data_IF_387859381523
#
_entry.id   IF_387859381523
#
_cell.length_a   1.000
_cell.length_b   1.000
_cell.length_c   1.000
_cell.angle_alpha   90.00
_cell.angle_beta   90.00
_cell.angle_gamma   90.00
#
_symmetry.space_group_name_H-M   'P 1'
#
loop_
_entity.id
_entity.type
_entity.pdbx_description
1 polymer ?
#
# COMPACT_ATOMS: atom_id res chain seq x y z
N UNK A 1 -24.95 -1.18 6.15
CA UNK A 1 -25.01 -1.20 4.54
C UNK A 1 -24.79 -3.03 4.38
N UNK A 2 -22.92 -3.39 4.84
CA UNK A 2 -23.19 -5.05 4.76
C UNK A 2 -24.37 -6.08 5.47
N UNK A 3 -24.72 -5.72 6.48
CA UNK A 3 -25.96 -6.37 6.92
C UNK A 3 -27.13 -6.56 6.06
N UNK A 4 -27.54 -5.59 5.07
CA UNK A 4 -28.68 -5.65 4.41
C UNK A 4 -28.57 -6.49 3.42
N UNK A 5 -27.08 -6.21 2.86
CA UNK A 5 -26.80 -7.16 0.96
C UNK A 5 -26.17 -8.76 2.15
N UNK A 6 -25.64 -8.84 3.23
CA UNK A 6 -25.26 -10.21 3.22
C UNK A 6 -25.86 -11.74 4.25
N UNK A 7 -26.66 -10.46 4.61
CA UNK A 7 -27.79 -11.63 5.75
C UNK A 7 -28.80 -12.28 4.76
N UNK A 8 -28.71 -13.89 4.75
CA UNK A 8 -29.62 -14.47 3.62
C UNK A 8 -30.82 -14.26 4.10
N UNK A 9 -31.15 -14.10 5.30
CA UNK A 9 -32.85 -13.71 5.62
C UNK A 9 -33.85 -12.97 5.45
N UNK A 10 -33.09 -11.81 5.73
CA UNK A 10 -33.15 -10.51 5.86
C UNK A 10 -34.14 -10.34 4.28
N UNK A 11 -35.19 -9.48 4.14
CA UNK A 11 -35.72 -8.78 3.16
C UNK A 11 -35.06 -7.65 2.72
N UNK A 12 -34.51 -6.98 1.31
CA UNK A 12 -33.95 -6.59 0.78
C UNK A 12 -34.36 -5.07 1.09
N UNK A 13 -33.82 -4.13 2.14
CA UNK A 13 -34.58 -2.29 2.33
C UNK A 13 -33.65 -1.82 1.26
N UNK A 14 -34.70 -1.15 0.44
CA UNK A 14 -34.39 -0.27 -0.87
C UNK A 14 -34.04 0.86 0.39
N UNK A 15 -34.40 1.70 1.40
CA UNK A 15 -34.29 2.54 1.99
C UNK A 15 -32.69 2.71 2.68
N UNK A 16 -32.43 1.59 3.22
CA UNK A 16 -31.08 1.58 3.53
C UNK A 16 -29.96 1.61 2.74
N UNK A 17 -30.13 0.81 1.11
CA UNK A 17 -29.40 1.05 0.43
C UNK A 17 -28.94 2.01 0.00
N UNK A 18 -29.90 3.01 -0.09
CA UNK A 18 -29.62 4.23 -0.86
C UNK A 18 -29.30 4.94 0.13
N UNK A 19 -29.73 5.13 1.78
CA UNK A 19 -28.45 5.87 2.45
C UNK A 19 -27.31 5.53 2.09
N UNK A 20 -26.99 4.10 2.22
CA UNK A 20 -25.62 3.92 2.66
C UNK A 20 -24.82 4.14 1.48
N UNK A 21 -25.78 4.22 -0.06
CA UNK A 21 -24.94 4.77 -1.62
C UNK A 21 -24.77 5.74 -1.55
N UNK A 22 -25.90 7.03 -0.58
CA UNK A 22 -25.51 8.17 -0.37
C UNK A 22 -24.52 8.95 0.80
N UNK A 23 -24.12 7.87 1.47
CA UNK A 23 -23.29 8.37 2.21
C UNK A 23 -21.81 7.85 1.80
N UNK A 24 -21.56 6.61 0.58
CA UNK A 24 -20.71 6.43 -0.06
C UNK A 24 -19.92 7.23 -1.01
N UNK A 25 -21.13 7.96 -1.24
CA UNK A 25 -21.11 8.62 -2.88
C UNK A 25 -20.36 10.09 -2.28
N UNK A 26 -20.93 10.75 -0.88
CA UNK A 26 -20.30 12.06 -0.21
C UNK A 26 -19.34 11.63 -0.18
N UNK A 27 -19.01 10.66 0.61
CA UNK A 27 -17.78 10.21 0.77
C UNK A 27 -16.65 9.82 -0.05
N UNK A 28 -16.91 9.64 -1.38
CA UNK A 28 -15.85 9.30 -2.31
C UNK A 28 -15.74 10.26 -3.26
N UNK A 29 -16.96 11.30 -3.65
CA UNK A 29 -16.93 12.87 -3.77
C UNK A 29 -16.02 13.76 -3.18
N UNK A 30 -16.12 13.81 -2.25
CA UNK A 30 -15.11 14.13 -0.62
C UNK A 30 -14.00 14.13 -1.00
N UNK A 31 -13.26 12.95 -0.75
CA UNK A 31 -12.24 12.11 -1.44
C UNK A 31 -11.51 12.64 -2.35
N UNK A 32 -12.42 12.58 -3.83
CA UNK A 32 -11.84 13.22 -4.92
C UNK A 32 -11.59 14.72 -4.82
N UNK A 33 -12.71 16.00 -4.39
CA UNK A 33 -12.70 17.10 -4.14
C UNK A 33 -11.23 17.20 -3.34
N UNK A 34 -11.38 16.98 -2.71
CA UNK A 34 -10.02 16.66 -1.44
C UNK A 34 -8.85 16.62 -2.28
N UNK A 35 -8.40 15.65 -2.80
CA UNK A 35 -7.17 15.52 -3.66
C UNK A 35 -6.80 16.29 -4.69
N UNK A 36 -7.79 17.08 -5.09
CA UNK A 36 -8.26 18.09 -6.24
C UNK A 36 -7.10 19.35 -5.47
N UNK A 37 -7.91 19.59 -4.61
CA UNK A 37 -8.23 21.38 -4.57
C UNK A 37 -7.11 21.07 -3.25
N UNK A 38 -6.85 20.29 -2.27
CA UNK A 38 -5.70 20.93 -1.43
C UNK A 38 -4.39 20.56 -1.70
N UNK A 39 -3.77 19.79 -2.99
CA UNK A 39 -2.89 20.22 -3.36
C UNK A 39 -2.79 22.15 -3.55
N UNK A 40 -3.41 22.06 -4.37
CA UNK A 40 -3.55 23.52 -5.25
C UNK A 40 -3.61 24.30 -4.27
N UNK A 41 -4.08 24.57 -2.73
CA UNK A 41 -3.87 25.37 -1.87
C UNK A 41 -3.07 25.36 -1.41
N UNK A 42 -1.88 24.29 -1.04
CA UNK A 42 -1.20 24.09 -0.12
C UNK A 42 0.23 24.34 -0.61
N UNK A 43 0.25 23.95 -2.21
CA UNK A 43 1.19 23.91 -3.16
C UNK A 43 1.07 24.96 -4.28
N UNK A 44 0.52 25.62 -4.50
CA UNK A 44 0.25 26.41 -5.80
C UNK A 44 -0.41 25.80 -7.28
N UNK A 45 0.10 24.45 -6.98
CA UNK A 45 -0.13 23.57 -8.50
C UNK A 45 -1.03 22.14 -8.10
N UNK A 46 -1.14 21.51 -9.20
CA UNK A 46 -2.08 20.69 -9.18
C UNK A 46 -0.83 19.14 -9.44
N UNK A 47 -1.22 18.08 -8.80
CA UNK A 47 -0.37 16.94 -8.55
C UNK A 47 -0.84 16.46 -10.14
N UNK A 48 0.24 16.02 -11.08
CA UNK A 48 0.40 15.42 -12.29
C UNK A 48 -0.82 14.07 -12.22
N UNK A 49 -0.24 13.02 -11.14
CA UNK A 49 -0.71 12.03 -10.82
C UNK A 49 -2.04 11.95 -10.53
N UNK A 50 -2.58 12.79 -10.13
CA UNK A 50 -4.28 13.47 -9.45
C UNK A 50 -4.80 13.49 -10.67
N UNK A 51 -4.78 14.19 -12.14
CA UNK A 51 -5.31 14.07 -13.43
C UNK A 51 -6.11 13.31 -13.41
N UNK A 52 -7.24 13.38 -14.16
CA UNK A 52 -8.18 12.64 -14.80
C UNK A 52 -7.89 11.38 -15.88
N UNK A 53 -8.33 9.96 -15.78
CA UNK A 53 -7.69 9.39 -16.59
C UNK A 53 -8.26 9.68 -18.06
N UNK A 54 -7.62 9.26 -19.39
CA UNK A 54 -8.22 9.64 -20.41
C UNK A 54 -8.77 8.69 -21.01
N UNK A 55 -8.09 6.96 -20.72
CA UNK A 55 -8.52 5.46 -20.89
C UNK A 55 -9.39 4.72 -19.83
N UNK A 56 -10.27 5.00 -19.54
CA UNK A 56 -11.22 4.54 -18.71
C UNK A 56 -11.38 2.91 -18.60
N UNK A 57 -11.26 2.12 -20.34
CA UNK A 57 -11.11 0.99 -19.94
C UNK A 57 -10.10 0.18 -19.86
N UNK A 58 -8.86 1.14 -20.01
CA UNK A 58 -7.48 0.55 -19.57
C UNK A 58 -7.57 0.48 -18.44
N UNK A 59 -7.93 1.17 -17.18
CA UNK A 59 -8.00 1.54 -15.89
C UNK A 59 -8.84 0.60 -15.44
N UNK A 60 -9.83 -0.07 -15.47
CA UNK A 60 -10.85 -0.98 -15.63
C UNK A 60 -9.43 -2.49 -15.72
N UNK A 61 -9.05 -2.29 -17.11
CA UNK A 61 -8.01 -3.52 -17.11
C UNK A 61 -7.16 -3.68 -15.76
N UNK A 62 -6.60 -2.65 -15.01
CA UNK A 62 -5.49 -1.92 -14.37
C UNK A 62 -6.22 -2.95 -13.09
N UNK A 63 -7.53 -2.43 -12.84
CA UNK A 63 -8.20 -2.45 -11.85
C UNK A 63 -8.69 -3.91 -11.14
N UNK A 64 -9.06 -4.94 -12.33
CA UNK A 64 -9.35 -6.24 -12.63
C UNK A 64 -7.68 -6.94 -12.17
N UNK A 65 -6.75 -6.76 -12.41
CA UNK A 65 -5.45 -7.22 -12.44
C UNK A 65 -4.72 -6.71 -11.25
N UNK A 66 -4.66 -5.86 -10.78
CA UNK A 66 -3.99 -5.54 -9.65
C UNK A 66 -4.86 -5.14 -8.42
N UNK A 67 -5.35 -3.86 -8.22
CA UNK A 67 -6.40 -3.55 -6.97
C UNK A 67 -7.10 -4.77 -6.55
N UNK A 68 -7.92 -5.54 -7.36
CA UNK A 68 -8.53 -6.10 -7.19
C UNK A 68 -8.37 -7.78 -6.61
N UNK A 69 -7.26 -8.44 -6.91
CA UNK A 69 -6.52 -9.31 -6.85
C UNK A 69 -5.78 -8.74 -5.91
N UNK A 70 -5.32 -8.09 -5.35
CA UNK A 70 -4.50 -7.60 -4.01
C UNK A 70 -5.62 -7.54 -2.94
N UNK A 71 -6.84 -6.85 -3.26
CA UNK A 71 -8.05 -7.13 -2.54
C UNK A 71 -8.30 -8.08 -1.80
N UNK A 72 -8.77 -9.14 -2.84
CA UNK A 72 -9.19 -10.53 -2.63
C UNK A 72 -8.29 -11.65 -1.68
N UNK A 73 -6.77 -10.98 -2.10
CA UNK A 73 -5.48 -11.77 -1.26
C UNK A 73 -5.75 -11.00 0.01
N UNK A 74 -6.36 -10.01 0.30
CA UNK A 74 -6.55 -9.57 1.65
C UNK A 74 -4.77 -9.30 2.30
N UNK A 75 -4.61 -10.11 3.55
CA UNK A 75 -2.92 -9.25 4.15
C UNK A 75 -1.90 -9.97 3.28
N UNK A 76 -1.98 -10.94 2.40
CA UNK A 76 -1.09 -11.60 1.22
C UNK A 76 -0.77 -10.57 0.43
N UNK A 77 0.87 -9.85 1.06
CA UNK A 77 1.03 -8.86 -0.12
C UNK A 77 1.84 -9.44 -1.54
N UNK A 78 2.43 -10.81 -0.88
CA UNK A 78 3.33 -11.56 -2.38
C UNK A 78 2.14 -12.83 -2.55
N UNK A 79 0.88 -12.73 -3.01
CA UNK A 79 0.00 -13.97 -3.17
C UNK A 79 0.29 -14.89 -4.28
N UNK A 80 0.80 -16.00 -3.87
CA UNK A 80 0.90 -17.25 -5.56
C UNK A 80 -0.33 -17.48 -5.52
N UNK A 81 -0.10 -18.30 -7.03
CA UNK A 81 -1.21 -18.30 -7.56
C UNK A 81 -2.17 -19.07 -7.01
N UNK A 82 -1.78 -20.16 -6.21
CA UNK A 82 -2.67 -21.10 -5.62
C UNK A 82 -3.48 -20.31 -4.52
N UNK A 83 -2.80 -19.10 -3.39
CA UNK A 83 -3.42 -18.97 -2.99
C UNK A 83 -4.35 -18.09 -3.47
N UNK A 84 -4.09 -17.08 -4.57
CA UNK A 84 -5.18 -16.41 -4.89
C UNK A 84 -6.16 -17.25 -5.68
N UNK A 85 -5.83 -18.13 -6.13
CA UNK A 85 -7.52 -19.44 -6.38
C UNK A 85 -8.36 -19.98 -5.76
N UNK A 86 -7.40 -19.99 -4.89
CA UNK A 86 -8.26 -20.52 -3.55
C UNK A 86 -9.56 -19.71 -3.00
N UNK A 87 -8.73 -18.12 -2.45
CA UNK A 87 -9.07 -16.96 -2.16
C UNK A 87 -10.54 -16.61 -3.17
N UNK A 88 -9.99 -16.88 -4.38
CA UNK A 88 -11.04 -16.41 -5.56
C UNK A 88 -12.31 -17.44 -5.22
N UNK A 89 -12.27 -18.58 -5.08
CA UNK A 89 -13.24 -19.70 -4.73
C UNK A 89 -13.87 -19.30 -3.56
N UNK A 90 -13.52 -19.02 -2.73
CA UNK A 90 -13.64 -18.60 -1.73
C UNK A 90 -14.91 -17.47 -1.36
N UNK A 91 -14.45 -16.82 -1.83
CA UNK A 91 -15.26 -15.03 -2.40
C UNK A 91 -16.63 -16.21 -3.39
N UNK A 92 -16.10 -16.67 -4.54
CA UNK A 92 -17.31 -17.27 -5.13
C UNK A 92 -18.50 -18.13 -4.80
N UNK A 93 -18.11 -18.88 -3.28
CA UNK A 93 -18.90 -19.75 -2.64
C UNK A 93 -19.32 -18.28 -1.80
N UNK A 94 -19.02 -17.49 -1.60
CA UNK A 94 -19.68 -16.45 -0.35
C UNK A 94 -20.69 -15.63 -1.40
N UNK A 95 -20.60 -15.44 -2.77
CA UNK A 95 -21.39 -14.52 -3.40
C UNK A 95 -22.44 -15.63 -3.85
N UNK A 96 -22.49 -16.93 -3.79
CA UNK A 96 -23.59 -18.24 -4.35
C UNK A 96 -24.23 -18.05 -3.05
N UNK A 97 -23.58 -17.81 -1.88
CA UNK A 97 -24.70 -18.48 -0.63
C UNK A 97 -25.75 -17.29 -0.39
N UNK A 98 -24.78 -15.81 -1.17
CA UNK A 98 -26.01 -14.78 -0.53
C UNK A 98 -26.63 -14.67 -2.12
N UNK A 99 -26.64 -15.41 -3.10
CA UNK A 99 -27.45 -15.36 -4.62
C UNK A 99 -28.64 -16.08 -3.94
N UNK A 100 -28.46 -17.43 -3.50
CA UNK A 100 -29.46 -18.25 -2.90
C UNK A 100 -30.46 -17.61 -1.52
N UNK A 101 -30.33 -16.16 -1.15
CA UNK A 101 -31.11 -16.18 -0.03
C UNK A 101 -32.13 -15.37 -0.19
N UNK A 102 -32.81 -14.76 -0.14
CA UNK A 102 -34.28 -14.11 0.00
C UNK A 102 -33.70 -12.75 -0.51
N UNK A 103 -34.34 -11.96 -2.05
CA UNK A 103 -33.96 -10.99 -2.54
C UNK A 103 -31.79 -11.29 -3.15
N UNK A 104 -31.55 -12.46 -3.07
CA UNK A 104 -30.28 -12.74 -3.66
C UNK A 104 -28.96 -11.73 -4.55
N UNK A 105 -29.74 -12.16 -5.66
CA UNK A 105 -29.26 -11.21 -7.10
C UNK A 105 -29.57 -10.19 -7.30
N UNK A 106 -30.46 -9.36 -6.48
CA UNK A 106 -30.22 -8.00 -6.32
C UNK A 106 -29.35 -7.48 -5.31
N UNK A 107 -29.07 -8.00 -3.93
CA UNK A 107 -28.37 -7.72 -3.25
C UNK A 107 -26.46 -8.20 -3.49
N UNK A 108 -26.32 -8.97 -4.49
CA UNK A 108 -25.55 -9.28 -4.99
C UNK A 108 -24.99 -7.99 -5.60
N UNK A 109 -25.89 -7.68 -6.48
CA UNK A 109 -26.02 -6.48 -8.14
C UNK A 109 -25.55 -5.29 -7.15
N UNK A 110 -25.89 -4.94 -5.77
CA UNK A 110 -25.76 -3.74 -5.07
C UNK A 110 -24.24 -3.95 -4.58
N UNK A 111 -24.56 -5.26 -3.60
CA UNK A 111 -23.15 -5.34 -3.44
C UNK A 111 -21.38 -5.00 -4.36
N UNK A 112 -21.87 -5.11 -5.25
CA UNK A 112 -20.94 -5.12 -6.85
C UNK A 112 -20.88 -3.98 -7.28
N UNK A 113 -21.57 -3.03 -7.22
CA UNK A 113 -21.86 -1.62 -7.42
C UNK A 113 -21.10 -0.75 -6.45
N UNK A 114 -21.26 -1.24 -5.13
CA UNK A 114 -21.08 -0.49 -4.05
C UNK A 114 -19.60 -0.70 -3.97
N UNK A 115 -19.19 -2.48 -3.99
CA UNK A 115 -17.58 -2.27 -3.77
C UNK A 115 -16.86 -1.53 -5.14
N UNK A 116 -16.76 -1.22 -6.30
CA UNK A 116 -16.92 -0.98 -7.22
C UNK A 116 -16.74 0.44 -7.07
N UNK A 117 -17.78 1.37 -6.26
CA UNK A 117 -18.04 1.90 -6.41
C UNK A 117 -17.15 3.50 -4.75
N UNK A 118 -16.96 2.05 -4.29
CA UNK A 118 -15.78 2.14 -3.30
C UNK A 118 -14.59 2.48 -3.43
N UNK A 119 -14.19 1.86 -4.67
CA UNK A 119 -12.86 2.40 -5.31
C UNK A 119 -12.77 3.10 -6.40
N UNK A 120 -14.31 4.49 -6.46
CA UNK A 120 -13.97 5.03 -7.90
C UNK A 120 -13.34 6.23 -7.63
N UNK A 121 -12.67 6.73 -6.65
CA UNK A 121 -11.87 8.23 -7.17
C UNK A 121 -10.53 7.73 -7.72
N UNK A 122 -9.90 6.40 -7.21
CA UNK A 122 -8.92 5.56 -7.77
C UNK A 122 -8.87 5.29 -9.14
N UNK A 123 -10.36 4.97 -9.74
CA UNK A 123 -10.87 4.50 -10.83
C UNK A 123 -10.64 5.75 -11.80
N UNK A 124 -10.92 6.93 -11.08
CA UNK A 124 -11.59 8.26 -12.28
C UNK A 124 -9.87 8.75 -12.24
N UNK A 125 -8.72 9.04 -11.58
CA UNK A 125 -7.48 9.37 -11.70
C UNK A 125 -6.85 8.90 -12.78
N UNK A 126 -6.07 9.12 -13.21
CA UNK A 126 -4.67 8.33 -14.29
C UNK A 126 -3.66 7.49 -13.46
N UNK A 127 -3.27 8.02 -12.44
CA UNK A 127 -2.13 6.96 -11.17
C UNK A 127 -2.67 5.67 -11.30
N UNK A 128 -1.71 4.48 -11.80
CA UNK A 128 -2.05 3.13 -11.99
C UNK A 128 -0.99 2.74 -10.30
N UNK A 129 -1.88 3.27 -9.28
CA UNK A 129 -0.84 2.97 -8.25
C UNK A 129 -1.95 2.25 -7.20
N UNK A 130 -1.42 0.88 -6.74
CA UNK A 130 -2.53 0.27 -6.02
C UNK A 130 -2.08 0.25 -4.84
N UNK A 131 -1.86 1.09 -4.15
CA UNK A 131 -1.97 2.02 -2.95
C UNK A 131 -2.43 0.56 -2.04
N UNK A 132 -2.11 0.08 -0.97
CA UNK A 132 -2.72 -0.48 0.12
C UNK A 132 -3.47 -0.10 0.99
N UNK A 133 -3.10 1.36 0.92
CA UNK A 133 -4.37 2.48 2.09
C UNK A 133 -4.94 2.70 1.46
N UNK A 134 -4.93 3.00 -0.19
CA UNK A 134 -6.08 2.89 -0.70
C UNK A 134 -7.46 1.76 -1.26
N UNK A 135 -6.60 0.85 -0.50
CA UNK A 135 -7.52 -0.61 -0.77
C UNK A 135 -7.97 -0.76 0.36
N UNK A 136 -8.19 -0.14 1.26
CA UNK A 136 -9.00 -0.43 2.73
C UNK A 136 -10.56 -0.74 2.66
N UNK A 137 -11.12 0.08 2.11
CA UNK A 137 -12.73 -0.22 1.60
C UNK A 137 -12.65 -1.00 0.52
N UNK A 138 -12.43 -1.50 -0.38
CA UNK A 138 -12.60 -2.52 -1.44
C UNK A 138 -12.09 -3.93 -0.51
N UNK A 139 -11.10 -4.06 0.40
CA UNK A 139 -10.61 -4.77 1.49
C UNK A 139 -11.62 -5.52 2.27
N UNK A 140 -12.55 -4.27 2.57
CA UNK A 140 -13.40 -5.08 3.56
C UNK A 140 -14.64 -5.47 2.63
N UNK A 141 -14.97 -5.24 1.99
CA UNK A 141 -16.22 -5.93 0.60
C UNK A 141 -15.38 -7.40 0.76
N UNK A 142 -14.38 -7.53 0.05
CA UNK A 142 -13.60 -8.57 -0.19
C UNK A 142 -13.70 -9.88 1.06
N UNK A 143 -13.21 -9.04 1.53
CA UNK A 143 -12.85 -10.24 3.66
C UNK A 143 -14.55 -10.26 4.43
N UNK A 144 -15.63 -9.30 3.49
CA UNK A 144 -16.58 -10.26 4.32
C UNK A 144 -17.43 -11.12 3.32
N UNK A 145 -17.26 -11.26 2.10
CA UNK A 145 -17.25 -12.56 1.02
C UNK A 145 -16.48 -13.56 1.59
N UNK A 146 -15.47 -13.62 2.06
CA UNK A 146 -14.56 -14.37 2.47
C UNK A 146 -14.86 -14.71 3.63
N UNK A 147 -15.28 -14.25 4.75
CA UNK A 147 -16.07 -14.42 5.33
C UNK A 147 -17.31 -15.47 5.58
N UNK A 148 -18.13 -14.83 4.54
CA UNK A 148 -19.35 -15.54 4.27
C UNK A 148 -18.73 -16.99 3.80
N UNK A 149 -18.11 -17.35 2.84
CA UNK A 149 -17.91 -18.10 2.12
C UNK A 149 -17.39 -19.34 2.92
N UNK A 150 -16.09 -19.04 4.02
CA UNK A 150 -16.18 -19.88 4.60
C UNK A 150 -17.02 -20.35 5.37
N UNK A 151 -17.82 -19.01 6.58
CA UNK A 151 -18.99 -20.04 7.16
C UNK A 151 -20.00 -20.84 6.02
N UNK A 152 -19.95 -20.15 4.77
CA UNK A 152 -21.16 -21.34 3.93
C UNK A 152 -20.23 -22.58 4.17
N UNK A 153 -18.93 -22.32 3.75
CA UNK A 153 -18.24 -24.11 3.91
C UNK A 153 -18.84 -25.20 5.47
N UNK A 154 -17.94 -24.01 6.62
CA UNK A 154 -17.67 -24.65 7.39
C UNK A 154 -19.03 -24.74 8.52
N UNK A 155 -19.98 -24.27 8.19
CA UNK A 155 -21.65 -24.66 8.94
C UNK A 155 -21.85 -25.80 8.81
N UNK A 156 -21.57 -26.29 7.55
CA UNK A 156 -22.12 -28.27 7.01
C UNK A 156 -21.30 -28.97 7.76
N UNK A 157 -20.00 -28.47 8.59
CA UNK A 157 -19.33 -28.93 9.48
C UNK A 157 -19.28 -28.99 10.80
N UNK A 158 -19.77 -28.21 11.27
CA UNK A 158 -20.20 -27.17 12.56
C UNK A 158 -19.13 -26.73 13.30
N UNK A 159 -17.77 -26.26 12.43
CA UNK A 159 -16.91 -25.84 13.09
C UNK A 159 -16.70 -24.38 12.87
N UNK A 160 -17.59 -24.09 12.36
CA UNK A 160 -17.91 -22.34 12.17
C UNK A 160 -17.30 -21.54 13.43
N UNK A 161 -17.86 -22.09 14.60
CA UNK A 161 -17.50 -20.90 15.44
C UNK A 161 -16.15 -20.97 16.27
N UNK A 162 -15.73 -21.85 16.01
CA UNK A 162 -13.79 -22.47 16.23
C UNK A 162 -13.46 -22.01 15.12
N UNK A 163 -13.51 -22.05 14.05
CA UNK A 163 -12.79 -21.79 12.84
C UNK A 163 -12.06 -19.93 12.68
N UNK A 164 -13.42 -19.36 12.89
CA UNK A 164 -13.45 -17.98 12.35
C UNK A 164 -12.61 -17.19 13.46
N UNK A 165 -12.30 -17.46 14.91
CA UNK A 165 -11.44 -16.98 15.91
C UNK A 165 -9.78 -16.88 15.85
N UNK A 166 -9.76 -18.65 14.97
CA UNK A 166 -8.67 -19.04 14.25
C UNK A 166 -7.66 -18.77 13.45
N UNK A 167 -8.79 -18.02 12.32
CA UNK A 167 -8.68 -17.42 10.98
C UNK A 167 -8.35 -15.96 11.52
N UNK A 168 -8.49 -15.28 12.41
CA UNK A 168 -8.48 -13.76 12.94
C UNK A 168 -7.21 -13.55 13.62
N UNK A 169 -6.87 -14.98 14.05
CA UNK A 169 -5.57 -14.69 14.84
C UNK A 169 -4.09 -15.41 13.62
N UNK A 170 -4.48 -15.93 12.65
CA UNK A 170 -3.26 -15.91 11.41
C UNK A 170 -3.66 -15.03 10.76
N UNK A 171 -4.52 -14.33 10.36
CA UNK A 171 -4.49 -12.96 9.44
C UNK A 171 -3.65 -12.22 10.46
N UNK A 172 -3.56 -12.31 11.85
CA UNK A 172 -2.81 -10.84 12.68
C UNK A 172 -1.25 -11.59 12.70
N UNK A 173 -0.93 -12.55 12.31
CA UNK A 173 0.14 -13.14 12.07
C UNK A 173 1.00 -12.72 11.14
N UNK A 174 0.12 -13.45 10.26
CA UNK A 174 0.78 -12.94 8.70
C UNK A 174 0.74 -11.33 8.39
N UNK A 175 -0.59 -10.52 8.76
CA UNK A 175 -0.14 -8.50 8.76
C UNK A 175 1.13 -8.33 9.35
N UNK A 176 1.35 -8.78 10.64
CA UNK A 176 2.70 -8.90 11.46
C UNK A 176 4.06 -9.16 11.06
N UNK A 177 3.97 -10.24 9.95
CA UNK A 177 4.97 -10.43 9.45
C UNK A 177 5.14 -10.01 8.54
N UNK A 178 4.07 -9.53 7.37
CA UNK A 178 4.61 -8.61 6.47
C UNK A 178 4.76 -7.30 6.49
N UNK A 179 4.33 -7.02 7.66
CA UNK A 179 4.89 -5.17 8.38
C UNK A 179 6.37 -5.21 8.68
N UNK A 180 6.65 -6.33 9.37
CA UNK A 180 7.84 -6.58 9.79
C UNK A 180 9.13 -7.05 8.50
N UNK A 181 8.77 -8.09 7.70
CA UNK A 181 9.83 -8.21 6.74
C UNK A 181 9.47 -7.33 5.89
N UNK A 182 8.40 -6.93 5.35
CA UNK A 182 8.10 -5.57 4.27
C UNK A 182 8.85 -4.02 4.70
N UNK A 183 8.53 -3.91 5.75
CA UNK A 183 8.75 -2.69 6.18
C UNK A 183 9.69 -2.18 7.26
N UNK A 184 9.59 -3.07 8.21
CA UNK A 184 10.55 -2.56 9.38
C UNK A 184 12.01 -2.76 9.18
N UNK A 185 11.87 -4.53 9.08
CA UNK A 185 13.54 -4.76 8.68
C UNK A 185 14.15 -4.10 7.69
N UNK A 186 13.44 -3.91 6.20
CA UNK A 186 14.48 -3.32 5.38
C UNK A 186 14.73 -1.81 5.72
N UNK A 187 13.96 -1.13 6.12
CA UNK A 187 14.33 0.32 6.39
C UNK A 187 15.26 0.14 7.91
N UNK A 188 14.92 -0.35 8.94
CA UNK A 188 16.09 -0.66 9.59
C UNK A 188 17.51 -0.76 8.98
N UNK A 189 17.18 -1.71 8.17
CA UNK A 189 18.87 -1.97 7.40
C UNK A 189 19.11 -1.02 6.95
N UNK A 190 18.60 -0.28 5.79
CA UNK A 190 18.88 0.38 5.30
C UNK A 190 18.99 2.29 5.91
N UNK A 191 18.45 2.50 6.97
CA UNK A 191 18.84 3.25 7.78
C UNK A 191 20.58 3.26 8.80
N UNK A 192 20.98 1.82 8.89
CA UNK A 192 22.16 1.40 9.17
C UNK A 192 23.22 1.22 8.39
N UNK A 193 23.00 0.88 7.05
CA UNK A 193 23.78 0.84 6.11
C UNK A 193 24.29 2.15 6.06
N UNK A 194 23.23 3.21 5.57
CA UNK A 194 23.93 4.84 5.56
C UNK A 194 24.58 5.56 6.46
N UNK A 195 23.96 4.56 7.40
CA UNK A 195 24.95 5.26 9.32
C UNK A 195 26.67 5.13 9.69
N UNK A 196 26.48 3.14 8.44
CA UNK A 196 27.83 2.91 8.40
C UNK A 196 28.34 3.33 7.49
N UNK A 197 28.03 3.89 6.17
CA UNK A 197 28.66 4.49 5.21
C UNK A 197 29.18 5.98 5.40
N UNK A 198 28.29 6.55 6.60
CA UNK A 198 28.22 8.24 7.08
C UNK A 198 29.91 8.30 8.02
N UNK A 199 29.69 7.22 8.42
CA UNK A 199 30.69 6.98 10.04
C UNK A 199 31.83 6.46 8.87
N UNK A 200 32.14 5.81 8.07
CA UNK A 200 33.16 5.67 7.63
C UNK A 200 34.15 6.50 6.83
N UNK A 201 33.11 7.41 5.98
CA UNK A 201 33.72 8.69 5.09
C UNK A 201 33.46 9.85 5.78
N UNK A 202 32.75 9.88 6.33
CA UNK A 202 32.73 11.34 7.34
C UNK A 202 33.03 11.41 8.65
N UNK A 203 34.21 12.46 8.89
CA UNK A 203 34.69 12.06 10.48
C UNK A 203 33.56 12.93 10.95
N UNK A 204 34.14 12.69 12.25
CA UNK A 204 32.77 13.01 13.44
C UNK A 204 33.19 14.85 13.27
N UNK A 205 34.40 15.20 13.16
CA UNK A 205 34.42 16.68 13.20
C UNK A 205 34.23 17.68 11.48
N UNK A 206 33.96 16.84 10.67
CA UNK A 206 33.92 17.46 9.29
C UNK A 206 32.53 18.45 9.23
N UNK A 207 32.79 19.01 8.70
CA UNK A 207 31.97 20.71 8.67
C UNK A 207 31.13 21.06 7.68
N UNK A 208 31.91 20.13 6.43
CA UNK A 208 31.85 20.85 4.65
C UNK A 208 30.17 19.79 4.38
N UNK A 209 29.96 19.66 3.42
CA UNK A 209 28.55 19.39 3.02
C UNK A 209 28.66 17.76 2.49
N UNK A 210 27.63 16.86 2.57
CA UNK A 210 27.48 15.56 2.03
C UNK A 210 25.95 15.99 1.10
N UNK A 211 26.62 14.88 0.51
CA UNK A 211 25.94 14.98 -0.98
C UNK A 211 25.29 13.49 -1.34
N UNK A 212 24.18 13.27 -1.57
CA UNK A 212 23.73 11.68 -1.86
C UNK A 212 24.01 11.42 -3.43
N UNK A 213 24.47 10.59 -3.79
CA UNK A 213 24.46 9.83 -5.12
C UNK A 213 23.15 8.67 -5.05
N UNK A 214 22.08 8.74 -5.83
CA UNK A 214 21.25 7.74 -5.69
C UNK A 214 21.12 7.33 -7.25
N UNK A 215 21.93 7.61 -8.12
CA UNK A 215 21.38 7.02 -9.61
C UNK A 215 22.04 5.49 -10.18
N UNK A 216 22.34 5.02 -8.73
CA UNK A 216 22.41 3.65 -8.96
C UNK A 216 22.32 2.85 -7.52
N UNK A 217 21.09 2.73 -7.37
CA UNK A 217 20.06 2.73 -6.67
C UNK A 217 20.22 0.81 -6.11
N UNK A 218 20.56 -0.02 -4.96
CA UNK A 218 20.73 -1.12 -4.91
C UNK A 218 19.20 -2.20 -4.92
N UNK A 219 18.20 -2.12 -5.39
CA UNK A 219 16.97 -2.47 -5.08
C UNK A 219 16.95 -3.89 -5.20
N UNK A 220 15.82 -4.64 -3.99
CA UNK A 220 16.56 -5.86 -3.52
C UNK A 220 17.57 -6.16 -2.20
N UNK A 221 18.49 -5.09 -1.84
CA UNK A 221 19.42 -5.17 -0.87
C UNK A 221 18.79 -6.07 -0.11
N UNK A 222 17.99 -5.42 0.82
CA UNK A 222 17.29 -5.71 2.34
C UNK A 222 16.24 -7.12 2.27
N UNK A 223 15.52 -6.95 0.81
CA UNK A 223 14.06 -7.75 0.71
C UNK A 223 14.14 -8.15 -0.74
N UNK A 224 13.38 -9.21 -1.22
CA UNK A 224 12.97 -9.89 -2.53
C UNK A 224 11.79 -9.34 -2.65
N UNK A 225 10.93 -8.72 -1.95
CA UNK A 225 9.83 -8.44 -2.09
C UNK A 225 9.97 -6.70 -2.22
N UNK A 226 8.92 -6.24 -3.27
CA UNK A 226 8.98 -5.40 -3.59
C UNK A 226 7.86 -4.70 -4.09
N UNK A 227 6.39 -4.26 -3.36
CA UNK A 227 5.33 -3.66 -3.56
C UNK A 227 4.95 -2.67 -3.33
N UNK A 228 3.42 -1.90 -3.01
CA UNK A 228 2.97 -0.54 -3.20
C UNK A 228 3.61 -0.15 -1.65
N UNK A 229 3.17 1.02 -1.30
CA UNK A 229 3.46 1.89 -0.40
C UNK A 229 4.58 1.30 0.87
N UNK A 230 5.34 1.66 -0.15
CA UNK A 230 6.84 1.07 0.26
C UNK A 230 7.39 -0.13 1.05
N UNK A 231 6.81 -1.15 0.67
CA UNK A 231 7.02 -2.56 0.91
C UNK A 231 7.83 -3.10 0.81
N UNK A 232 9.00 -2.85 0.99
CA UNK A 232 10.04 -3.12 0.40
C UNK A 232 11.12 -2.79 -1.00
N UNK A 233 10.77 -1.61 -0.83
CA UNK A 233 11.06 -0.44 -1.59
C UNK A 233 12.34 0.14 -0.23
N UNK A 234 13.27 0.77 -0.98
CA UNK A 234 14.17 1.35 -0.77
C UNK A 234 13.68 3.08 -0.43
N UNK A 235 14.09 3.41 0.59
CA UNK A 235 13.76 4.85 1.21
C UNK A 235 15.19 5.81 0.48
N UNK A 236 16.15 5.06 0.42
CA UNK A 236 17.71 5.26 -0.13
C UNK A 236 17.55 5.46 -1.60
N UNK A 237 16.28 5.62 -1.82
CA UNK A 237 16.77 5.78 -3.60
C UNK A 237 15.64 7.21 -3.95
N UNK A 238 14.98 7.25 -3.02
CA UNK A 238 13.78 8.25 -2.90
C UNK A 238 14.77 10.05 -2.62
N UNK A 239 14.24 10.81 -3.21
CA UNK A 239 15.31 12.23 -3.15
C UNK A 239 14.83 12.87 -2.19
N UNK A 240 13.37 12.50 -1.75
CA UNK A 240 12.93 13.67 -0.77
C UNK A 240 12.81 12.69 0.88
N UNK A 241 13.54 11.49 0.86
CA UNK A 241 13.32 10.78 1.97
C UNK A 241 15.01 10.97 2.73
N UNK A 242 16.14 11.13 1.63
CA UNK A 242 17.52 10.41 2.19
C UNK A 242 17.90 11.62 3.35
N UNK A 243 17.48 12.96 3.08
CA UNK A 243 17.67 13.93 4.08
C UNK A 243 17.11 13.67 5.27
N UNK A 244 15.69 13.52 5.70
CA UNK A 244 15.44 13.31 6.92
C UNK A 244 16.16 12.22 7.45
N UNK A 245 16.48 10.87 7.13
CA UNK A 245 17.23 9.88 7.16
C UNK A 245 18.99 10.46 8.01
N UNK A 246 19.29 11.33 7.04
CA UNK A 246 20.73 12.16 7.30
C UNK A 246 20.81 12.68 8.77
N UNK A 247 19.68 13.54 8.49
CA UNK A 247 19.76 14.82 9.72
C UNK A 247 19.37 13.61 11.25
N UNK A 248 18.53 12.42 10.65
CA UNK A 248 18.76 11.54 12.11
C UNK A 248 19.71 10.90 12.14
N UNK A 249 21.00 11.02 11.46
CA UNK A 249 22.09 9.99 11.63
C UNK A 249 23.27 11.52 12.38
N UNK A 250 22.93 12.53 11.64
CA UNK A 250 23.87 13.41 12.30
C UNK A 250 23.07 13.83 13.68
N UNK A 251 22.15 13.62 14.01
CA UNK A 251 21.80 13.79 15.73
C UNK A 251 22.24 12.88 16.21
N UNK A 252 21.96 11.59 16.08
CA UNK A 252 22.10 10.56 17.11
C UNK A 252 23.55 9.76 17.28
N UNK A 253 24.45 10.23 15.90
CA UNK A 253 26.24 9.81 16.05
C UNK A 253 26.87 11.38 16.71
N UNK A 254 26.09 12.55 16.31
CA UNK A 254 26.47 13.43 16.75
C UNK A 254 27.83 13.93 15.83
N UNK A 255 27.64 13.90 14.76
CA UNK A 255 28.22 14.26 14.17
C UNK A 255 27.89 15.96 13.34
N UNK A 256 29.02 16.50 12.22
CA UNK A 256 29.13 18.09 12.34
C UNK A 256 28.83 18.34 11.05
N UNK A 257 28.53 17.57 9.97
CA UNK A 257 28.32 17.85 8.38
C UNK A 257 26.97 18.68 8.25
N UNK A 258 26.98 19.53 7.21
CA UNK A 258 26.25 20.08 6.16
C UNK A 258 25.57 19.79 5.37
N UNK A 259 23.97 19.22 5.77
CA UNK A 259 23.16 19.17 4.26
C UNK A 259 22.49 20.11 3.64
N UNK A 260 23.15 20.32 2.50
CA UNK A 260 22.44 21.84 1.80
C UNK A 260 20.56 21.63 1.37
N UNK A 261 19.87 22.24 1.23
CA UNK A 261 18.93 22.38 0.48
C UNK A 261 18.23 21.16 -0.66
N UNK A 262 19.45 21.33 -1.30
CA UNK A 262 19.37 19.69 -2.19
C UNK A 262 20.42 19.28 -2.18
N UNK A 263 20.11 17.88 -1.40
CA UNK A 263 21.21 17.04 -0.86
C UNK A 263 21.51 15.76 -1.83
N UNK A 264 20.76 16.18 -3.18
CA UNK A 264 20.72 14.87 -4.15
C UNK A 264 22.07 15.79 -5.33
N UNK A 265 22.46 14.80 -5.49
CA UNK A 265 23.98 14.69 -6.85
C UNK A 265 23.14 14.88 -7.70
N UNK A 266 23.27 16.28 -8.52
CA UNK A 266 22.68 16.05 -10.11
C UNK A 266 23.96 16.53 -10.81
N UNK A 267 24.38 16.64 -10.57
CA UNK A 267 25.96 16.82 -11.33
C UNK A 267 26.71 16.86 -10.83
N UNK A 268 28.39 16.26 -11.24
CA UNK A 268 29.36 16.04 -10.53
C UNK A 268 30.27 17.74 -9.98
N UNK A 269 30.08 18.80 -10.91
CA UNK A 269 31.03 20.29 -10.36
C UNK A 269 29.63 20.49 -8.95
N UNK A 270 28.68 19.81 -8.53
CA UNK A 270 27.94 20.29 -7.17
C UNK A 270 28.90 19.99 -6.22
N UNK A 271 29.97 19.19 -6.49
CA UNK A 271 30.44 19.10 -5.07
C UNK A 271 32.21 19.78 -5.64
N UNK A 272 31.98 20.94 -5.33
CA UNK A 272 33.56 21.92 -5.55
C UNK A 272 34.58 22.04 -4.71
N UNK A 273 33.88 22.29 -3.26
CA UNK A 273 34.88 22.49 -2.79
C UNK A 273 34.28 22.08 -1.03
N UNK A 274 35.16 21.10 0.04
CA UNK A 274 34.53 20.80 1.18
C UNK A 274 33.47 20.27 1.17
N UNK A 275 33.27 18.74 0.22
CA UNK A 275 32.09 18.11 0.05
C UNK A 275 32.40 16.88 0.15
N UNK A 276 32.01 16.09 0.65
CA UNK A 276 31.65 14.10 0.45
C UNK A 276 30.58 13.78 -0.02
N UNK A 277 31.09 12.81 -0.88
CA UNK A 277 30.01 12.05 -1.84
C UNK A 277 29.33 10.97 -1.24
N UNK A 278 28.14 10.50 -0.75
CA UNK A 278 28.01 8.92 -0.39
C UNK A 278 26.94 8.58 -1.28
N UNK A 279 27.84 7.55 -2.01
CA UNK A 279 26.67 6.32 -3.04
C UNK A 279 25.96 5.62 -2.28
N UNK A 280 24.45 5.64 -2.47
CA UNK A 280 23.42 4.70 -1.35
C UNK A 280 23.69 3.72 -1.95
N UNK A 281 23.72 3.40 -3.06
CA UNK A 281 23.75 1.80 -3.57
C UNK A 281 24.83 0.96 -2.91
N UNK A 282 25.91 1.41 -2.89
CA UNK A 282 27.51 0.98 -2.32
C UNK A 282 27.11 0.82 -1.06
N UNK A 283 26.50 2.07 -0.47
CA UNK A 283 26.19 1.70 1.08
C UNK A 283 25.52 0.14 1.39
N UNK A 284 24.71 0.34 0.78
CA UNK A 284 23.55 -0.88 1.20
C UNK A 284 24.09 -2.15 0.50
N UNK A 285 24.57 -2.28 -0.68
CA UNK A 285 25.50 -3.46 -0.87
C UNK A 285 26.50 -3.83 0.09
N UNK A 286 27.14 -3.17 0.38
CA UNK A 286 28.47 -3.39 1.50
C UNK A 286 27.92 -3.82 2.76
N UNK A 287 26.31 -3.20 2.65
CA UNK A 287 25.83 -3.84 4.05
C UNK A 287 24.81 -5.28 4.02
N UNK A 288 25.05 -6.12 2.99
CA UNK A 288 24.10 -7.24 2.99
C UNK A 288 24.47 -8.21 2.43
N UNK A 289 24.68 -9.56 2.65
CA UNK A 289 25.29 -10.66 1.88
C UNK A 289 24.48 -11.27 0.69
N UNK A 290 23.33 -10.51 0.21
CA UNK A 290 22.75 -10.39 -1.21
C UNK A 290 23.20 -10.17 -2.40
N UNK A 291 24.42 -9.73 -2.75
CA UNK A 291 25.20 -8.99 -3.58
C UNK A 291 26.78 -9.70 -3.74
#
# INVERSE_FOLDING_TARGET
>A
MLDNCLKKDKPFSIHIVLISGAVLFIGMLGSLLFSKFVPVWLYGSSIARAELTNNPLEKLRWFLKEPLINAINNFNITPGTFFTTLSLIICAIGLLSIIKGKSGPIKVLMFIIMGIGAYSPNLLVKENWAAYRSLIALEFFTCALVIIGLDALTSKLNIAKKALPILTVFAMIAASYNIFNGFIIPQKSELNALASALSYKVGKTFTGDVLFDIQDPAYNAFTKTQRYDEFGNISLAAPWAIKGMAEQILISKSMHFRLPENVILTAKEQCASDCIIIKTGDAMRSSTSNY
#
